data_IF_909841769568
#
_entry.id   IF_909841769568
#
_cell.length_a   1.000
_cell.length_b   1.000
_cell.length_c   1.000
_cell.angle_alpha   90.00
_cell.angle_beta   90.00
_cell.angle_gamma   90.00
#
_symmetry.space_group_name_H-M   'P 1'
#
loop_
_entity.id
_entity.type
_entity.pdbx_description
1 polymer ?
#
# COMPACT_ATOMS: atom_id res chain seq x y z
N UNK A 1 -1.22 52.39 14.46
CA UNK A 1 -0.56 53.02 13.50
C UNK A 1 1.04 53.71 13.93
N UNK A 2 1.55 53.10 14.94
CA UNK A 2 2.69 53.58 15.27
C UNK A 2 3.97 53.28 15.85
N UNK A 3 3.64 51.40 15.15
CA UNK A 3 4.77 50.57 16.09
C UNK A 3 5.31 49.94 14.74
N UNK A 4 4.75 50.20 13.55
CA UNK A 4 5.60 49.92 12.19
C UNK A 4 6.45 50.79 11.51
N UNK A 5 6.25 51.92 12.03
CA UNK A 5 7.50 53.11 10.98
C UNK A 5 9.05 53.15 11.76
N UNK A 6 9.53 52.57 12.61
CA UNK A 6 10.75 52.50 13.08
C UNK A 6 11.46 51.79 12.79
N UNK A 7 11.16 50.27 12.46
CA UNK A 7 11.70 48.97 11.87
C UNK A 7 11.93 49.49 10.71
N UNK A 8 11.64 49.92 9.52
CA UNK A 8 11.90 50.13 7.70
C UNK A 8 12.73 51.37 7.65
N UNK A 9 12.92 51.87 8.81
CA UNK A 9 13.78 53.32 8.39
C UNK A 9 15.82 52.78 8.92
N UNK A 10 16.06 51.65 9.81
CA UNK A 10 16.76 51.51 9.77
C UNK A 10 17.22 50.37 8.90
N UNK A 11 16.68 49.87 7.86
CA UNK A 11 17.14 48.87 7.06
C UNK A 11 17.13 50.05 5.24
N UNK A 12 17.09 50.78 5.28
CA UNK A 12 17.57 51.90 3.88
C UNK A 12 18.17 52.95 4.73
N UNK A 13 18.86 53.19 5.72
CA UNK A 13 20.22 53.90 5.72
C UNK A 13 21.79 53.09 5.57
N UNK A 14 21.61 51.77 5.38
CA UNK A 14 23.07 50.54 5.05
C UNK A 14 22.46 50.52 3.24
N UNK A 15 22.73 51.46 2.62
CA UNK A 15 22.37 51.36 1.11
C UNK A 15 23.14 53.08 0.67
N UNK A 16 24.57 52.68 0.73
CA UNK A 16 25.17 53.67 -0.14
C UNK A 16 26.57 53.78 0.49
N UNK A 17 27.35 53.11 0.46
CA UNK A 17 28.57 53.10 0.05
C UNK A 17 29.37 51.88 -0.98
N UNK A 18 29.52 52.18 -2.24
CA UNK A 18 30.44 51.57 -2.87
C UNK A 18 31.55 51.53 -2.90
N UNK A 19 32.28 49.62 -2.54
CA UNK A 19 33.56 49.33 -3.01
C UNK A 19 33.13 49.13 -4.33
N UNK A 20 34.60 49.39 -5.16
CA UNK A 20 34.58 48.72 -6.48
C UNK A 20 34.48 47.00 -6.57
N UNK A 21 34.05 46.84 -7.88
CA UNK A 21 34.02 45.63 -8.09
C UNK A 21 35.24 44.50 -8.06
N UNK A 22 35.38 43.19 -7.29
CA UNK A 22 36.71 42.77 -7.64
C UNK A 22 36.22 41.91 -8.56
N UNK A 23 36.94 41.51 -9.90
CA UNK A 23 37.51 40.77 -10.71
C UNK A 23 36.86 39.77 -11.14
N UNK A 24 36.16 39.32 -11.69
CA UNK A 24 35.44 37.90 -12.16
C UNK A 24 36.38 36.70 -12.25
N UNK A 25 37.96 36.91 -11.55
CA UNK A 25 38.92 36.07 -11.75
C UNK A 25 38.91 35.46 -10.23
N UNK A 26 38.52 34.43 -9.98
CA UNK A 26 38.47 33.38 -9.37
C UNK A 26 37.21 32.55 -8.44
N UNK A 27 36.95 31.81 -9.44
CA UNK A 27 36.11 30.71 -8.69
C UNK A 27 37.03 29.14 -8.83
N UNK A 28 36.81 28.82 -8.10
CA UNK A 28 38.02 27.58 -8.81
C UNK A 28 36.99 26.76 -9.67
N UNK A 29 37.54 26.45 -10.73
CA UNK A 29 37.41 25.58 -11.57
C UNK A 29 36.76 24.27 -11.24
N UNK A 30 35.58 23.83 -11.24
CA UNK A 30 34.86 22.44 -10.86
C UNK A 30 35.01 21.44 -11.96
N UNK A 31 35.56 20.55 -12.06
CA UNK A 31 35.59 19.29 -12.38
C UNK A 31 35.16 18.10 -12.23
N UNK A 32 34.65 17.92 -10.44
CA UNK A 32 34.20 16.24 -10.78
C UNK A 32 32.48 16.95 -10.41
N UNK A 33 31.84 16.04 -10.91
CA UNK A 33 29.92 16.03 -10.47
C UNK A 33 30.01 15.22 -10.27
N UNK A 34 28.76 14.39 -8.95
CA UNK A 34 28.07 13.08 -8.88
C UNK A 34 26.84 13.64 -9.40
N UNK A 35 26.17 12.42 -10.40
CA UNK A 35 24.97 12.58 -11.38
C UNK A 35 25.41 13.84 -12.34
N UNK A 36 24.01 14.79 -12.06
CA UNK A 36 24.12 15.98 -12.57
C UNK A 36 24.38 17.45 -12.24
N UNK A 37 25.14 17.05 -10.84
CA UNK A 37 25.51 18.09 -10.00
C UNK A 37 24.63 19.10 -9.88
N UNK A 38 23.25 18.79 -9.58
CA UNK A 38 22.14 19.43 -9.00
C UNK A 38 22.13 18.99 -7.56
N UNK A 39 22.75 17.54 -6.77
CA UNK A 39 22.68 17.52 -5.31
C UNK A 39 23.68 17.15 -4.61
N UNK A 40 23.72 17.59 -3.62
CA UNK A 40 25.23 17.84 -2.84
C UNK A 40 24.80 16.27 -1.80
N UNK A 41 23.81 16.04 -0.98
CA UNK A 41 23.04 15.07 -0.27
C UNK A 41 22.46 14.03 -1.27
N UNK A 42 23.07 12.99 -0.76
CA UNK A 42 22.00 11.43 -1.45
C UNK A 42 21.97 10.13 -0.46
N UNK A 43 20.94 9.45 -0.29
CA UNK A 43 19.99 9.04 0.96
C UNK A 43 20.02 7.33 0.22
N UNK A 44 20.73 6.82 1.14
CA UNK A 44 20.80 5.45 0.93
C UNK A 44 20.04 4.51 1.91
N UNK A 45 19.39 3.71 1.25
CA UNK A 45 18.72 2.34 2.74
C UNK A 45 20.12 1.98 3.83
N UNK A 46 19.34 1.63 4.91
CA UNK A 46 20.49 0.76 5.97
C UNK A 46 20.75 -0.61 5.38
N UNK A 47 22.32 -1.18 5.09
CA UNK A 47 22.64 -1.82 5.54
C UNK A 47 22.80 -2.38 3.73
N UNK A 48 22.47 -1.82 3.07
CA UNK A 48 22.14 -2.42 1.69
C UNK A 48 23.94 -1.98 0.51
N UNK A 49 24.27 -2.84 -0.38
CA UNK A 49 24.92 -2.41 -1.62
C UNK A 49 24.27 -1.12 -2.40
N UNK A 50 25.00 -0.30 -2.64
CA UNK A 50 25.28 0.89 -3.48
C UNK A 50 25.71 1.23 -4.82
N UNK A 51 25.78 2.21 -5.44
CA UNK A 51 26.26 2.48 -6.41
C UNK A 51 26.20 3.98 -6.57
N UNK A 52 27.25 4.82 -6.73
CA UNK A 52 27.65 6.07 -7.29
C UNK A 52 28.31 6.16 -8.24
N UNK A 53 28.11 7.01 -9.13
CA UNK A 53 28.40 7.56 -10.43
C UNK A 53 28.97 9.06 -10.28
N UNK A 54 30.49 9.23 -10.48
CA UNK A 54 30.87 10.51 -10.44
C UNK A 54 31.19 10.81 -12.48
N UNK A 55 31.52 11.72 -12.46
CA UNK A 55 31.45 12.57 -13.76
C UNK A 55 33.14 13.72 -13.88
N UNK A 56 33.82 13.06 -14.54
CA UNK A 56 34.99 14.40 -14.39
C UNK A 56 34.94 14.75 -15.70
N UNK A 57 34.59 16.11 -15.79
CA UNK A 57 34.99 17.11 -17.46
C UNK A 57 36.68 17.38 -17.41
N UNK A 58 37.45 17.07 -16.70
CA UNK A 58 38.67 17.33 -16.42
C UNK A 58 39.16 17.33 -17.70
N UNK A 59 39.89 18.06 -18.70
CA UNK A 59 40.83 17.50 -20.16
C UNK A 59 42.48 17.46 -19.53
N UNK A 60 42.71 16.39 -19.50
CA UNK A 60 44.40 16.69 -19.16
C UNK A 60 45.34 17.48 -20.09
N UNK A 61 45.50 18.84 -19.77
CA UNK A 61 46.24 19.39 -20.63
C UNK A 61 47.39 19.10 -21.30
N UNK A 62 47.58 18.68 -22.60
CA UNK A 62 49.34 17.85 -22.97
C UNK A 62 50.21 19.28 -23.04
N UNK A 63 51.19 19.27 -22.31
CA UNK A 63 52.25 19.76 -21.80
C UNK A 63 52.21 21.58 -21.51
N UNK A 64 52.89 20.62 -19.98
CA UNK A 64 54.37 21.87 -20.04
C UNK A 64 55.18 21.05 -19.11
N UNK A 65 56.13 21.07 -19.32
CA UNK A 65 57.28 20.51 -19.35
C UNK A 65 57.29 18.75 -19.01
N UNK A 66 57.72 18.34 -20.15
CA UNK A 66 57.97 16.65 -20.62
C UNK A 66 57.57 15.71 -19.60
N UNK A 67 56.34 15.61 -19.05
CA UNK A 67 55.52 14.68 -18.21
C UNK A 67 53.87 14.47 -19.00
N UNK A 68 54.20 12.79 -19.82
CA UNK A 68 52.91 12.90 -20.53
C UNK A 68 52.12 11.70 -18.89
N UNK A 69 50.95 12.36 -19.08
CA UNK A 69 49.67 11.84 -18.01
C UNK A 69 49.29 10.95 -18.33
N UNK A 70 49.24 9.51 -17.96
CA UNK A 70 49.22 8.24 -18.14
C UNK A 70 47.43 7.70 -18.29
N UNK A 71 47.29 8.40 -16.89
CA UNK A 71 45.89 7.92 -16.29
C UNK A 71 44.92 8.62 -15.30
N UNK A 72 43.88 9.59 -15.68
CA UNK A 72 43.11 10.06 -14.34
C UNK A 72 42.98 9.04 -13.34
N UNK A 73 42.47 9.32 -12.25
CA UNK A 73 42.19 8.13 -10.94
C UNK A 73 41.31 9.05 -10.13
N UNK A 74 40.05 9.01 -10.05
CA UNK A 74 39.36 9.32 -8.60
C UNK A 74 39.51 8.24 -7.26
N UNK A 75 40.05 9.18 -6.21
CA UNK A 75 39.85 8.55 -4.71
C UNK A 75 38.72 9.06 -4.18
N UNK A 76 38.09 8.09 -3.37
CA UNK A 76 36.67 8.50 -2.71
C UNK A 76 36.78 7.80 -2.00
N UNK A 77 37.14 8.49 -0.25
CA UNK A 77 36.64 8.17 1.37
C UNK A 77 35.42 8.78 1.90
N UNK A 78 35.05 7.76 2.66
CA UNK A 78 33.63 8.26 3.41
C UNK A 78 34.55 8.62 4.83
N UNK A 79 34.44 10.17 5.37
CA UNK A 79 34.71 10.70 6.52
C UNK A 79 33.94 9.65 8.02
N UNK A 80 32.96 8.82 7.60
CA UNK A 80 31.84 8.29 8.81
C UNK A 80 32.13 6.43 8.01
N UNK A 81 33.38 6.08 8.25
CA UNK A 81 33.35 4.69 7.90
C UNK A 81 32.07 3.47 7.98
N UNK A 82 31.33 4.16 9.68
CA UNK A 82 30.44 3.05 10.04
C UNK A 82 29.08 3.64 9.44
N UNK A 83 28.90 4.45 9.20
CA UNK A 83 27.51 5.06 8.16
C UNK A 83 27.83 4.62 6.81
N UNK A 84 29.17 4.63 5.96
CA UNK A 84 29.05 4.62 4.96
C UNK A 84 30.61 3.44 4.34
N UNK A 85 30.90 2.40 4.10
CA UNK A 85 31.86 1.78 3.88
C UNK A 85 32.20 2.16 2.52
N UNK A 86 33.41 2.69 1.53
CA UNK A 86 33.66 2.78 0.32
C UNK A 86 34.32 1.27 -0.28
N UNK A 87 33.53 0.23 -1.12
CA UNK A 87 34.03 -0.90 -1.78
C UNK A 87 35.08 -0.63 -2.32
N UNK A 88 34.55 -0.01 -3.63
CA UNK A 88 35.45 0.13 -5.03
C UNK A 88 34.88 1.04 -5.93
N UNK A 89 36.06 1.55 -6.53
CA UNK A 89 36.11 2.53 -7.42
C UNK A 89 36.62 2.05 -8.44
N UNK A 90 35.87 2.12 -9.75
CA UNK A 90 36.07 1.24 -11.23
C UNK A 90 35.99 2.70 -11.98
N UNK A 91 36.79 2.78 -13.00
CA UNK A 91 36.83 3.05 -14.01
C UNK A 91 35.82 3.03 -15.22
N UNK A 92 34.52 3.49 -15.33
CA UNK A 92 33.66 2.67 -16.39
C UNK A 92 33.91 3.51 -17.88
N UNK A 93 35.01 4.35 -18.41
CA UNK A 93 35.56 4.75 -19.30
C UNK A 93 34.70 6.55 -20.08
N UNK A 94 35.73 6.60 -21.33
CA UNK A 94 35.29 7.90 -21.87
C UNK A 94 34.35 7.99 -22.38
N UNK A 95 33.12 8.68 -22.76
CA UNK A 95 32.29 9.51 -23.53
C UNK A 95 32.60 10.80 -23.59
N UNK A 96 32.57 10.88 -25.48
CA UNK A 96 33.66 12.55 -25.51
C UNK A 96 34.15 12.94 -24.56
N UNK A 97 33.44 14.03 -24.35
CA UNK A 97 34.87 15.51 -23.30
C UNK A 97 34.53 15.06 -21.72
N UNK A 98 33.95 14.22 -21.07
CA UNK A 98 33.55 13.31 -19.83
C UNK A 98 34.30 12.04 -19.69
N UNK A 99 34.95 11.45 -18.18
CA UNK A 99 35.29 10.33 -18.24
C UNK A 99 34.43 10.07 -16.85
N UNK A 100 33.55 9.01 -16.54
CA UNK A 100 32.57 8.45 -15.74
C UNK A 100 33.53 7.11 -14.36
N UNK A 101 33.47 7.40 -13.30
CA UNK A 101 33.52 6.47 -12.53
C UNK A 101 32.83 6.17 -11.68
N UNK A 102 32.39 4.56 -11.79
CA UNK A 102 31.48 3.79 -10.70
C UNK A 102 32.34 3.58 -8.94
N UNK A 103 31.45 3.79 -8.23
CA UNK A 103 31.60 3.83 -6.85
C UNK A 103 30.78 2.67 -6.11
N UNK A 104 31.28 1.87 -5.87
CA UNK A 104 30.77 0.51 -5.01
C UNK A 104 30.37 1.08 -3.41
N UNK A 105 29.37 1.38 -2.95
CA UNK A 105 29.68 1.00 -1.30
C UNK A 105 28.63 0.77 -0.90
N UNK A 106 28.51 0.38 0.75
CA UNK A 106 28.27 -0.56 1.35
C UNK A 106 27.47 0.65 2.69
N UNK A 107 25.99 0.63 3.03
CA UNK A 107 25.49 1.68 4.28
C UNK A 107 25.28 0.44 5.35
N UNK A 108 25.94 1.50 6.56
CA UNK A 108 26.04 0.63 7.49
C UNK A 108 25.07 0.93 8.69
N UNK A 109 25.76 1.95 9.76
CA UNK A 109 24.62 2.57 10.74
C UNK A 109 23.87 3.45 10.41
N UNK A 110 22.84 3.97 10.92
CA UNK A 110 22.01 5.58 10.34
C UNK A 110 23.20 6.72 10.88
N UNK A 111 22.97 7.78 10.08
CA UNK A 111 23.74 8.98 10.20
C UNK A 111 23.91 9.68 9.05
N UNK A 112 25.13 10.38 8.99
CA UNK A 112 25.21 11.25 7.33
C UNK A 112 26.29 11.26 7.40
N UNK A 113 27.18 10.89 6.42
CA UNK A 113 28.80 10.11 6.19
C UNK A 113 28.82 11.59 5.11
N UNK A 114 29.64 12.38 5.08
CA UNK A 114 30.38 13.26 4.86
C UNK A 114 31.62 12.85 3.10
N UNK A 115 31.58 13.35 2.52
CA UNK A 115 32.59 12.10 1.40
C UNK A 115 33.48 13.09 1.28
N UNK A 116 34.82 12.71 0.67
CA UNK A 116 36.09 13.31 0.29
C UNK A 116 36.04 12.25 -0.74
N UNK A 117 36.40 13.70 -2.24
CA UNK A 117 36.72 13.34 -3.32
C UNK A 117 37.50 13.54 -4.00
N UNK A 118 38.64 13.03 -4.14
CA UNK A 118 40.15 13.58 -5.19
C UNK A 118 39.79 12.84 -6.20
N UNK A 119 40.26 14.40 -7.33
CA UNK A 119 40.45 13.70 -8.51
C UNK A 119 42.19 13.66 -9.01
N UNK A 120 43.02 13.02 -9.42
CA UNK A 120 44.10 12.79 -9.14
C UNK A 120 44.41 12.13 -10.48
N UNK A 121 45.73 12.98 -11.07
CA UNK A 121 46.50 13.04 -12.00
C UNK A 121 47.85 12.09 -12.02
N UNK A 122 48.15 11.12 -12.97
CA UNK A 122 49.49 10.18 -12.93
C UNK A 122 50.41 10.14 -13.70
N UNK A 123 51.64 10.65 -13.19
CA UNK A 123 52.71 10.68 -14.18
C UNK A 123 53.41 9.17 -14.36
N UNK A 124 54.30 8.97 -14.90
CA UNK A 124 55.33 7.59 -15.24
C UNK A 124 55.83 7.34 -14.03
N UNK A 125 56.43 8.25 -13.65
CA UNK A 125 57.41 8.02 -12.33
C UNK A 125 57.04 9.37 -11.27
N UNK A 126 56.16 9.57 -10.95
CA UNK A 126 55.78 10.84 -9.34
C UNK A 126 54.35 10.37 -8.66
N UNK A 127 54.54 10.92 -7.52
CA UNK A 127 53.90 10.79 -6.81
C UNK A 127 51.96 11.40 -7.34
N UNK A 128 50.85 10.99 -7.28
CA UNK A 128 49.48 11.36 -8.15
C UNK A 128 49.73 13.10 -7.57
N UNK A 129 49.30 13.83 -8.93
CA UNK A 129 49.35 15.26 -8.31
C UNK A 129 47.40 15.71 -8.02
N UNK A 130 47.09 15.74 -6.87
CA UNK A 130 46.04 16.22 -7.00
C UNK A 130 45.44 17.19 -7.60
N UNK A 131 44.44 17.09 -8.41
CA UNK A 131 43.99 18.17 -9.05
C UNK A 131 43.42 18.94 -8.55
N UNK A 132 41.62 18.07 -8.43
CA UNK A 132 40.66 18.55 -7.41
C UNK A 132 40.58 18.46 -6.19
N UNK A 133 40.30 18.28 -4.95
CA UNK A 133 39.24 18.21 -3.60
C UNK A 133 37.73 18.48 -3.61
N UNK A 134 36.72 17.66 -3.05
CA UNK A 134 35.37 18.09 -2.74
C UNK A 134 35.05 17.72 -1.92
N UNK A 135 34.56 18.40 -1.04
CA UNK A 135 33.84 17.13 0.53
C UNK A 135 32.71 18.06 0.88
N UNK A 136 31.90 18.42 0.25
CA UNK A 136 30.77 19.06 -0.05
C UNK A 136 29.48 18.27 -0.08
N UNK A 137 29.76 16.82 -0.51
CA UNK A 137 29.19 15.79 -0.60
C UNK A 137 28.98 14.90 0.85
N UNK A 138 27.68 14.82 0.65
CA UNK A 138 27.36 13.63 1.98
C UNK A 138 26.14 12.69 1.95
N UNK A 139 26.36 11.31 2.31
CA UNK A 139 25.59 10.47 1.97
C UNK A 139 24.30 10.11 3.26
N UNK A 140 23.44 10.11 3.68
CA UNK A 140 22.41 10.15 4.71
C UNK A 140 22.09 8.50 4.53
N UNK A 141 22.34 7.94 5.51
CA UNK A 141 21.63 6.43 5.57
C UNK A 141 20.50 6.92 6.76
N UNK A 142 19.36 6.13 6.19
CA UNK A 142 18.20 6.61 6.86
C UNK A 142 18.50 5.70 7.94
N UNK A 143 17.36 7.05 9.70
CA UNK A 143 17.40 5.98 10.66
C UNK A 143 15.96 5.32 10.44
N UNK A 144 16.79 4.00 10.68
CA UNK A 144 15.48 2.83 10.57
C UNK A 144 14.93 2.96 11.82
N UNK A 145 14.28 3.89 11.99
CA UNK A 145 13.15 4.25 13.31
C UNK A 145 12.90 2.71 13.91
N UNK A 146 13.36 2.68 14.69
CA UNK A 146 13.05 1.29 16.10
C UNK A 146 12.11 1.78 16.67
N UNK A 147 10.82 2.32 15.96
CA UNK A 147 9.19 2.81 16.40
C UNK A 147 8.40 1.79 15.20
N UNK A 148 8.11 0.74 15.88
CA UNK A 148 7.32 -0.11 14.70
C UNK A 148 6.19 0.38 14.16
N UNK A 149 5.65 1.95 14.80
CA UNK A 149 4.63 2.30 14.03
C UNK A 149 5.26 3.51 12.89
N UNK A 150 6.16 3.75 13.37
CA UNK A 150 6.88 4.78 11.71
C UNK A 150 7.40 3.67 10.72
N UNK A 151 8.13 2.63 10.87
CA UNK A 151 8.17 1.76 9.85
C UNK A 151 6.95 1.39 9.65
N UNK A 152 5.59 0.96 10.02
CA UNK A 152 3.75 0.47 9.54
C UNK A 152 4.16 1.99 8.33
N UNK A 153 4.33 3.02 8.50
CA UNK A 153 4.02 4.13 7.45
C UNK A 153 4.90 3.92 6.16
N UNK A 154 6.39 4.04 6.74
CA UNK A 154 7.15 4.37 5.81
C UNK A 154 7.70 2.60 5.14
N UNK A 155 6.95 1.72 5.30
CA UNK A 155 7.16 0.71 4.34
C UNK A 155 6.60 -0.35 3.90
N UNK A 156 5.24 0.44 3.84
CA UNK A 156 4.40 -0.24 3.42
C UNK A 156 3.88 0.65 2.29
N UNK A 157 3.53 -0.22 0.83
CA UNK A 157 3.21 0.86 0.24
C UNK A 157 1.54 1.66 0.13
N UNK A 158 1.64 2.33 1.29
CA UNK A 158 0.85 3.12 1.86
C UNK A 158 1.07 4.70 2.02
N UNK A 159 2.67 4.54 1.61
CA UNK A 159 3.13 6.18 1.37
C UNK A 159 2.60 6.90 0.67
N UNK A 160 1.83 5.94 -0.69
CA UNK A 160 0.69 6.74 -1.95
C UNK A 160 -0.74 6.49 -1.22
N UNK A 161 -0.76 5.76 -0.24
CA UNK A 161 -2.36 5.32 0.30
C UNK A 161 -2.42 6.74 1.51
N UNK A 162 -1.51 6.63 2.35
CA UNK A 162 -1.93 7.86 3.50
C UNK A 162 -1.64 9.14 3.05
N UNK A 163 -1.15 9.29 1.57
CA UNK A 163 -1.28 10.68 0.71
C UNK A 163 -2.15 11.07 -0.15
N UNK A 164 -2.92 10.16 -0.32
CA UNK A 164 -4.02 9.78 -1.11
C UNK A 164 -5.30 11.05 -0.24
N UNK A 165 -5.52 11.99 -0.93
CA UNK A 165 -6.05 12.74 -0.13
C UNK A 165 -7.92 12.44 -0.15
N UNK A 166 -7.80 11.48 -1.40
CA UNK A 166 -9.04 10.65 -1.87
C UNK A 166 -9.31 9.86 -0.53
N UNK A 167 -8.72 9.30 -0.03
CA UNK A 167 -8.56 8.30 1.31
C UNK A 167 -9.02 8.74 1.99
N UNK A 168 -8.26 10.08 2.52
CA UNK A 168 -8.74 10.66 3.58
C UNK A 168 -10.10 11.25 3.73
N UNK A 169 -10.55 11.58 2.66
CA UNK A 169 -11.83 11.85 2.33
C UNK A 169 -13.24 10.74 2.78
N UNK A 170 -12.52 9.57 2.09
CA UNK A 170 -13.17 8.18 2.28
C UNK A 170 -13.73 7.88 3.54
N UNK A 171 -12.90 7.82 4.79
CA UNK A 171 -12.51 7.51 5.66
C UNK A 171 -13.76 7.57 6.69
N UNK A 172 -13.93 9.39 6.80
CA UNK A 172 -15.20 9.06 7.87
C UNK A 172 -16.40 8.59 6.63
N UNK A 173 -16.81 9.07 6.11
CA UNK A 173 -17.85 8.92 5.11
C UNK A 173 -17.75 7.20 5.17
N UNK A 174 -16.70 6.51 5.37
CA UNK A 174 -17.23 4.63 5.54
C UNK A 174 -17.41 4.84 7.11
N UNK A 175 -17.04 5.58 7.88
CA UNK A 175 -17.39 5.82 9.45
C UNK A 175 -18.92 5.99 9.18
N UNK A 176 -19.31 6.87 9.06
CA UNK A 176 -20.98 7.59 8.93
C UNK A 176 -21.41 6.56 8.45
N UNK A 177 -21.05 6.01 7.18
CA UNK A 177 -22.21 5.00 6.61
C UNK A 177 -22.09 3.61 7.51
N UNK A 178 -21.48 3.09 7.81
CA UNK A 178 -21.30 1.86 8.49
C UNK A 178 -22.09 2.32 10.53
N UNK A 179 -21.94 3.51 10.89
CA UNK A 179 -23.06 4.31 11.76
C UNK A 179 -24.39 4.07 11.51
N UNK A 180 -25.06 4.12 10.33
CA UNK A 180 -26.26 4.21 9.57
C UNK A 180 -26.23 3.09 9.15
N UNK A 181 -25.86 1.88 8.83
CA UNK A 181 -25.86 0.83 8.79
C UNK A 181 -26.48 -0.13 10.13
N UNK A 182 -25.43 0.47 11.26
CA UNK A 182 -25.96 0.11 12.64
C UNK A 182 -27.40 0.03 13.31
N UNK A 183 -27.37 1.12 12.59
CA UNK A 183 -29.25 1.68 13.04
C UNK A 183 -30.11 0.42 12.21
N UNK A 184 -30.03 -0.07 11.30
CA UNK A 184 -30.45 -1.05 10.41
C UNK A 184 -30.77 -2.71 11.46
N UNK A 185 -29.63 -2.63 12.28
CA UNK A 185 -29.92 -3.46 13.56
C UNK A 185 -30.94 -3.84 14.28
N UNK A 186 -31.72 -5.13 14.41
CA UNK A 186 -32.11 -5.25 14.85
C UNK A 186 -32.14 -6.07 15.90
N UNK A 187 -32.14 -5.66 17.58
CA UNK A 187 -31.33 -6.45 18.33
C UNK A 187 -31.93 -7.87 18.59
N UNK A 188 -33.33 -7.77 18.70
CA UNK A 188 -34.11 -8.87 18.66
C UNK A 188 -33.75 -9.97 17.57
N UNK A 189 -33.53 -9.57 16.53
CA UNK A 189 -32.81 -10.50 14.97
C UNK A 189 -31.53 -11.05 15.90
N UNK A 190 -30.88 -10.19 16.52
CA UNK A 190 -29.57 -10.14 16.70
C UNK A 190 -28.95 -11.94 17.89
N UNK A 191 -30.11 -11.42 18.89
CA UNK A 191 -30.21 -12.89 19.78
C UNK A 191 -30.64 -13.79 19.76
N UNK A 192 -31.93 -13.32 18.35
CA UNK A 192 -32.45 -14.77 17.66
C UNK A 192 -31.54 -15.85 17.21
N UNK A 193 -30.35 -14.88 16.91
CA UNK A 193 -28.87 -15.49 15.87
C UNK A 193 -28.24 -16.29 16.85
N UNK A 194 -27.90 -15.79 17.98
CA UNK A 194 -27.52 -16.61 19.30
C UNK A 194 -27.89 -17.50 19.50
N UNK A 195 -29.61 -17.64 19.64
CA UNK A 195 -29.80 -18.84 19.93
C UNK A 195 -30.20 -19.82 18.95
N UNK A 196 -29.82 -19.48 17.48
CA UNK A 196 -29.85 -20.37 16.32
C UNK A 196 -29.15 -19.95 15.52
N UNK A 197 -27.30 -20.34 15.77
CA UNK A 197 -26.07 -19.92 15.40
C UNK A 197 -25.85 -20.44 13.64
N UNK A 198 -26.67 -21.26 13.39
CA UNK A 198 -27.11 -21.98 12.93
C UNK A 198 -25.81 -21.19 11.09
N UNK A 199 -26.62 -20.19 10.47
CA UNK A 199 -25.96 -19.37 10.04
C UNK A 199 -24.41 -18.82 9.80
N UNK A 200 -24.28 -18.02 11.21
CA UNK A 200 -23.16 -17.83 11.57
C UNK A 200 -22.02 -19.00 11.59
N UNK A 201 -22.25 -20.16 11.70
CA UNK A 201 -21.66 -21.44 11.96
C UNK A 201 -21.07 -21.33 10.60
N UNK A 202 -22.36 -21.49 9.61
CA UNK A 202 -21.72 -22.24 7.98
C UNK A 202 -21.09 -20.88 7.65
N UNK A 203 -21.14 -19.54 7.75
CA UNK A 203 -20.38 -18.62 7.55
C UNK A 203 -18.97 -18.55 7.93
N UNK A 204 -18.40 -18.92 8.84
CA UNK A 204 -17.40 -19.18 9.66
C UNK A 204 -16.47 -20.64 9.00
N UNK A 205 -17.19 -21.57 8.67
CA UNK A 205 -16.89 -22.65 7.95
C UNK A 205 -16.05 -22.63 6.60
N UNK A 206 -17.03 -22.22 6.18
CA UNK A 206 -17.32 -21.58 4.56
C UNK A 206 -15.68 -20.42 4.25
N UNK A 207 -15.94 -19.38 5.51
CA UNK A 207 -14.38 -18.37 5.10
C UNK A 207 -13.17 -18.82 5.96
N UNK A 208 -13.49 -19.77 7.12
CA UNK A 208 -12.04 -19.96 7.34
C UNK A 208 -11.57 -21.69 6.99
N UNK A 209 -12.76 -22.34 6.21
CA UNK A 209 -11.92 -23.60 6.36
C UNK A 209 -11.75 -23.81 4.79
N UNK A 210 -12.92 -23.92 4.24
CA UNK A 210 -13.31 -24.02 2.66
C UNK A 210 -12.89 -23.25 1.92
N UNK A 211 -12.84 -21.55 1.84
CA UNK A 211 -12.00 -20.97 1.27
C UNK A 211 -10.60 -21.06 1.03
N UNK A 212 -10.00 -20.93 2.30
CA UNK A 212 -8.35 -21.71 2.62
C UNK A 212 -8.00 -22.40 1.64
N UNK A 213 -8.68 -23.46 2.08
CA UNK A 213 -8.48 -24.86 0.85
C UNK A 213 -8.60 -24.83 -0.54
N UNK A 214 -9.81 -24.22 -0.84
CA UNK A 214 -9.92 -23.94 -2.55
C UNK A 214 -8.58 -22.80 -2.67
N UNK A 215 -8.38 -21.54 -2.18
CA UNK A 215 -7.39 -20.35 -2.53
C UNK A 215 -6.06 -21.66 -2.68
N UNK A 216 -5.76 -22.75 -2.19
CA UNK A 216 -4.63 -23.19 -1.91
C UNK A 216 -4.47 -24.44 -2.80
N UNK A 217 -6.02 -25.30 -3.25
CA UNK A 217 -5.80 -26.06 -4.31
C UNK A 217 -5.92 -25.72 -5.36
N UNK A 218 -6.36 -24.10 -5.77
CA UNK A 218 -5.99 -23.64 -6.61
C UNK A 218 -4.97 -22.89 -7.21
N UNK A 219 -4.15 -22.11 -6.08
CA UNK A 219 -2.98 -21.66 -6.31
C UNK A 219 -2.01 -23.50 -7.06
N UNK A 220 -2.06 -24.22 -6.16
CA UNK A 220 -1.37 -25.63 -7.15
C UNK A 220 -1.68 -25.77 -8.21
N UNK A 221 -3.22 -25.38 -8.57
CA UNK A 221 -3.81 -26.48 -10.02
C UNK A 221 -3.08 -25.24 -10.92
N UNK A 222 -3.43 -24.40 -11.28
CA UNK A 222 -2.50 -23.00 -11.50
C UNK A 222 -0.86 -22.60 -11.57
N UNK A 223 -0.21 -23.23 -10.84
CA UNK A 223 0.50 -23.39 -10.92
C UNK A 223 1.39 -22.08 -10.28
N UNK A 224 1.10 -21.80 -9.05
CA UNK A 224 1.27 -20.36 -9.08
C UNK A 224 2.51 -20.12 -8.58
N UNK A 225 3.44 -19.08 -8.67
CA UNK A 225 4.24 -19.13 -7.74
C UNK A 225 4.07 -18.62 -6.22
N UNK A 226 4.70 -18.75 -5.57
CA UNK A 226 4.73 -18.90 -3.81
C UNK A 226 4.82 -17.53 -3.51
N UNK A 227 4.72 -16.71 -3.99
CA UNK A 227 4.39 -15.17 -3.14
C UNK A 227 3.01 -14.90 -3.64
N UNK A 228 2.36 -15.55 -4.75
CA UNK A 228 1.25 -14.99 -5.72
C UNK A 228 0.03 -16.19 -4.80
N UNK A 229 0.76 -17.29 -4.56
CA UNK A 229 -0.15 -18.58 -3.75
C UNK A 229 -0.22 -18.17 -2.82
N UNK A 230 0.53 -17.51 -1.84
CA UNK A 230 0.10 -17.04 -0.30
C UNK A 230 -0.78 -16.01 -0.70
N UNK A 231 -0.40 -14.76 -1.27
CA UNK A 231 -1.42 -13.79 -1.49
C UNK A 231 -2.44 -13.87 -1.81
N UNK A 232 -2.79 -15.11 -2.32
CA UNK A 232 -4.38 -16.01 -3.00
C UNK A 232 -4.85 -16.82 -1.50
N UNK A 233 -4.52 -17.30 -1.09
CA UNK A 233 -4.47 -18.12 0.31
C UNK A 233 -4.76 -16.78 1.20
N UNK A 234 -4.46 -16.01 1.56
CA UNK A 234 -4.23 -15.28 2.91
C UNK A 234 -5.30 -13.89 2.31
N UNK A 235 -6.07 -14.02 0.98
CA UNK A 235 -6.77 -13.45 0.37
C UNK A 235 -8.59 -14.36 0.82
N UNK A 236 -8.17 -15.46 0.30
CA UNK A 236 -9.15 -16.53 0.95
C UNK A 236 -9.53 -16.89 2.33
N UNK A 237 -8.56 -16.79 3.00
CA UNK A 237 -8.28 -16.62 4.59
C UNK A 237 -9.48 -15.19 5.25
N UNK A 238 -9.50 -14.55 4.76
CA UNK A 238 -9.80 -12.81 4.99
C UNK A 238 -11.25 -13.30 5.86
N UNK A 239 -11.57 -12.72 6.38
CA UNK A 239 -13.32 -11.90 6.73
C UNK A 239 -13.75 -11.68 6.04
N UNK A 240 -15.16 -11.35 6.43
CA UNK A 240 -16.02 -11.21 5.44
C UNK A 240 -16.07 -9.29 4.90
N UNK A 241 -15.98 -9.24 3.84
CA UNK A 241 -15.75 -8.00 3.27
C UNK A 241 -16.32 -6.76 3.43
N UNK A 242 -15.84 -5.25 3.77
CA UNK A 242 -16.47 -4.36 4.12
C UNK A 242 -17.75 -3.35 3.26
N UNK A 243 -18.08 -4.14 2.22
CA UNK A 243 -19.44 -3.70 1.41
C UNK A 243 -20.50 -5.50 1.16
N UNK A 244 -19.88 -6.47 2.07
CA UNK A 244 -20.82 -7.57 2.09
C UNK A 244 -22.62 -6.94 2.46
N UNK A 245 -22.57 -6.36 4.07
CA UNK A 245 -23.91 -5.98 4.35
C UNK A 245 -24.61 -4.83 3.48
N UNK A 246 -24.00 -3.84 2.42
CA UNK A 246 -24.92 -3.02 1.33
C UNK A 246 -25.24 -3.85 0.37
N UNK A 247 -24.15 -4.81 -0.08
CA UNK A 247 -24.76 -6.39 -1.01
C UNK A 247 -25.74 -6.60 -1.11
N UNK A 248 -25.61 -7.47 0.53
CA UNK A 248 -26.96 -7.89 1.27
C UNK A 248 -28.12 -7.02 1.30
N UNK A 249 -28.08 -6.04 1.86
CA UNK A 249 -29.17 -4.94 1.54
C UNK A 249 -29.87 -4.55 -0.22
N UNK A 250 -29.17 -5.00 -0.57
CA UNK A 250 -29.44 -4.47 -2.44
C UNK A 250 -29.65 -5.24 -2.64
N UNK A 251 -29.52 -7.14 -2.41
CA UNK A 251 -30.24 -8.02 -2.97
C UNK A 251 -31.54 -8.37 -2.64
N UNK A 252 -31.72 -7.76 -1.20
CA UNK A 252 -32.37 -8.73 -0.19
C UNK A 252 -32.64 -9.61 0.47
N UNK A 253 -31.08 -9.75 0.94
CA UNK A 253 -30.46 -10.24 2.32
C UNK A 253 -31.05 -10.19 3.38
N UNK A 254 -30.58 -10.77 4.59
CA UNK A 254 -30.84 -10.05 5.72
C UNK A 254 -29.70 -9.34 6.31
N UNK A 255 -29.59 -7.76 6.54
CA UNK A 255 -28.73 -7.01 6.56
C UNK A 255 -28.30 -7.60 8.12
N UNK A 256 -29.15 -7.61 9.75
CA UNK A 256 -28.57 -8.06 10.25
C UNK A 256 -27.59 -9.18 10.59
N UNK A 257 -28.26 -10.15 10.03
CA UNK A 257 -27.19 -11.30 9.88
C UNK A 257 -25.44 -10.86 9.55
N UNK A 258 -26.17 -10.49 8.05
CA UNK A 258 -24.82 -9.60 7.20
C UNK A 258 -23.36 -9.08 8.38
N UNK A 259 -24.29 -8.14 8.74
CA UNK A 259 -23.22 -7.29 9.97
C UNK A 259 -22.77 -8.27 10.85
N UNK A 260 -23.29 -9.46 11.57
CA UNK A 260 -23.27 -9.98 12.57
C UNK A 260 -22.17 -11.11 12.18
N UNK A 261 -22.23 -11.51 10.84
CA UNK A 261 -21.49 -12.34 10.39
C UNK A 261 -19.94 -11.71 9.93
N UNK A 262 -20.30 -10.69 9.30
CA UNK A 262 -18.92 -9.67 9.20
C UNK A 262 -18.11 -9.50 11.04
N UNK A 263 -18.83 -9.19 12.19
CA UNK A 263 -18.68 -8.82 13.11
C UNK A 263 -17.54 -10.38 13.91
N UNK A 264 -18.26 -11.08 13.80
CA UNK A 264 -17.61 -12.29 14.44
C UNK A 264 -16.65 -13.06 13.54
N UNK A 265 -17.03 -12.69 12.45
CA UNK A 265 -15.67 -13.07 11.08
C UNK A 265 -15.01 -12.39 11.29
N UNK A 266 -14.31 -11.25 11.52
CA UNK A 266 -13.80 -10.43 12.16
C UNK A 266 -12.46 -10.42 13.01
N UNK A 267 -13.61 -11.04 14.07
CA UNK A 267 -12.94 -11.63 15.50
C UNK A 267 -12.04 -12.69 15.27
N UNK A 268 -12.39 -13.71 14.12
CA UNK A 268 -12.15 -14.89 14.08
C UNK A 268 -10.73 -15.10 13.04
N UNK A 269 -10.76 -14.10 12.45
CA UNK A 269 -9.60 -13.81 11.32
C UNK A 269 -8.61 -13.39 12.40
N UNK A 270 -8.21 -12.59 13.57
CA UNK A 270 -7.51 -12.46 14.10
C UNK A 270 -6.63 -14.05 14.92
N UNK A 271 -7.27 -14.83 14.45
CA UNK A 271 -6.53 -16.39 15.08
C UNK A 271 -6.28 -17.00 13.42
N UNK A 272 -7.89 -16.88 13.12
CA UNK A 272 -7.49 -17.29 11.31
C UNK A 272 -6.42 -17.17 10.71
N UNK A 273 -6.39 -16.39 10.57
CA UNK A 273 -5.57 -15.55 9.03
C UNK A 273 -4.13 -16.04 9.53
N UNK A 274 -3.25 -15.58 10.88
CA UNK A 274 -2.13 -16.02 11.11
C UNK A 274 -2.03 -17.83 10.82
N UNK A 275 -2.91 -18.80 11.50
CA UNK A 275 -3.04 -19.80 11.43
C UNK A 275 -3.27 -20.49 9.97
N UNK A 276 -3.73 -19.88 9.04
CA UNK A 276 -3.75 -20.25 7.93
C UNK A 276 -2.44 -19.57 7.17
N UNK A 277 -1.85 -18.77 7.64
CA UNK A 277 -0.47 -17.99 7.02
C UNK A 277 0.48 -19.04 7.44
N UNK A 278 0.64 -19.38 8.42
CA UNK A 278 1.63 -20.27 8.99
C UNK A 278 1.38 -22.03 8.30
N UNK A 279 0.05 -22.35 8.18
CA UNK A 279 -0.22 -23.37 7.98
C UNK A 279 0.27 -23.64 6.26
N UNK A 280 -0.25 -22.62 5.52
CA UNK A 280 -0.41 -22.83 3.96
C UNK A 280 1.11 -21.95 3.81
N UNK A 281 1.56 -21.07 4.56
CA UNK A 281 2.81 -20.92 4.14
C UNK A 281 3.90 -22.34 4.21
N UNK A 282 3.67 -22.32 5.04
CA UNK A 282 4.10 -24.20 5.17
C UNK A 282 4.32 -25.17 4.02
N UNK A 283 3.41 -25.75 3.70
CA UNK A 283 2.89 -25.87 2.60
C UNK A 283 3.50 -25.81 1.43
N UNK A 284 2.95 -24.55 0.84
CA UNK A 284 3.89 -23.82 -0.04
C UNK A 284 5.39 -23.68 -0.10
N UNK A 285 6.27 -23.81 0.96
CA UNK A 285 7.76 -23.73 1.04
C UNK A 285 7.86 -22.53 1.02
N UNK A 286 7.56 -21.18 1.82
CA UNK A 286 7.75 -20.48 2.19
C UNK A 286 7.75 -19.75 3.78
N UNK A 287 9.14 -20.01 3.79
CA UNK A 287 10.09 -19.83 5.54
C UNK A 287 9.68 -18.09 5.95
N UNK A 288 9.35 -17.42 5.26
CA UNK A 288 9.07 -16.19 5.75
C UNK A 288 8.17 -16.14 6.65
N UNK A 289 8.78 -15.65 7.94
CA UNK A 289 8.07 -15.75 9.21
C UNK A 289 6.88 -14.51 9.15
N UNK A 290 5.31 -15.06 7.90
CA UNK A 290 4.59 -14.03 8.07
C UNK A 290 3.98 -12.96 9.13
N UNK A 291 4.50 -12.31 9.13
CA UNK A 291 3.78 -11.25 10.50
C UNK A 291 2.78 -11.14 10.32
N UNK A 292 2.07 -11.62 10.38
CA UNK A 292 0.47 -11.08 10.21
C UNK A 292 0.00 -10.19 11.40
N UNK A 293 -0.30 -9.47 10.89
CA UNK A 293 -0.15 -7.63 12.08
C UNK A 293 -1.59 -7.85 12.69
N UNK A 294 -1.16 -8.43 13.80
CA UNK A 294 -2.59 -8.49 14.68
C UNK A 294 -3.21 -7.23 15.06
N UNK A 295 -2.43 -6.27 15.28
CA UNK A 295 -2.91 -4.96 15.79
C UNK A 295 -3.34 -4.49 14.58
N UNK A 296 -3.46 -4.57 13.24
CA UNK A 296 -3.96 -4.43 12.01
C UNK A 296 -5.52 -4.94 11.68
N UNK A 297 -5.35 -6.39 12.23
CA UNK A 297 -6.89 -6.83 12.09
C UNK A 297 -7.65 -6.48 13.44
N UNK A 298 -7.06 -5.71 14.46
CA UNK A 298 -7.71 -5.10 15.32
C UNK A 298 -8.32 -4.37 15.08
N UNK A 299 -7.30 -3.16 14.95
CA UNK A 299 -7.84 -2.05 14.25
C UNK A 299 -8.96 -2.06 12.99
N UNK A 300 -8.96 -2.98 12.28
CA UNK A 300 -10.21 -3.00 11.34
C UNK A 300 -11.47 -3.71 12.02
N UNK A 301 -11.34 -4.65 13.12
CA UNK A 301 -12.29 -4.81 13.65
C UNK A 301 -12.83 -3.71 14.53
N UNK A 302 -11.85 -3.26 15.40
CA UNK A 302 -12.68 -1.75 15.73
C UNK A 302 -13.08 -0.75 15.26
N UNK A 303 -12.38 -0.77 14.03
CA UNK A 303 -13.22 0.32 12.99
C UNK A 303 -14.30 0.03 12.17
N UNK A 304 -14.85 -1.75 11.81
CA UNK A 304 -15.99 -1.77 11.77
C UNK A 304 -16.97 -2.08 13.27
N UNK A 305 -16.66 -2.56 14.08
CA UNK A 305 -17.35 -2.36 15.26
C UNK A 305 -17.74 -1.31 15.99
N UNK A 306 -16.73 -0.74 16.09
CA UNK A 306 -17.18 1.36 16.91
C UNK A 306 -18.14 1.51 16.04
N UNK A 307 -18.33 2.13 15.03
CA UNK A 307 -19.12 2.81 14.20
C UNK A 307 -20.69 2.02 14.17
N UNK A 308 -20.71 0.83 14.19
CA UNK A 308 -22.18 -0.04 13.97
C UNK A 308 -22.64 0.12 14.96
N UNK A 309 -21.57 -0.30 16.57
CA UNK A 309 -22.33 -0.24 17.96
C UNK A 309 -22.82 1.41 17.99
N UNK A 310 -22.27 2.39 17.42
CA UNK A 310 -22.77 3.27 18.11
C UNK A 310 -24.05 4.30 17.14
N UNK A 311 -24.07 3.25 15.96
CA UNK A 311 -25.37 3.28 15.31
C UNK A 311 -26.47 2.95 16.27
N UNK A 312 -26.41 1.69 16.70
CA UNK A 312 -26.77 0.45 17.57
C UNK A 312 -27.62 1.39 18.13
N UNK A 313 -26.66 2.22 19.07
CA UNK A 313 -27.08 2.80 20.09
C UNK A 313 -28.09 4.46 19.93
N UNK A 314 -27.63 4.69 18.58
CA UNK A 314 -28.11 5.73 18.35
C UNK A 314 -29.94 5.11 17.88
N UNK A 315 -30.05 3.92 17.54
CA UNK A 315 -31.38 4.02 16.91
C UNK A 315 -32.11 3.40 18.35
N UNK A 316 -31.69 3.11 19.54
CA UNK A 316 -32.22 2.86 20.75
C UNK A 316 -32.55 4.71 21.39
N UNK A 317 -31.67 5.24 21.16
CA UNK A 317 -31.94 6.34 22.26
C UNK A 317 -32.06 7.69 21.12
N UNK A 318 -32.06 8.04 20.01
CA UNK A 318 -32.10 9.26 19.00
C UNK A 318 -32.84 8.44 17.55
N UNK A 319 -34.12 8.41 17.91
CA UNK A 319 -35.23 7.99 16.49
C UNK A 319 -34.90 9.25 16.03
N UNK A 320 -34.89 10.77 15.61
CA UNK A 320 -34.55 11.32 15.07
C UNK A 320 -33.37 11.25 14.25
N UNK A 321 -32.34 11.48 14.66
CA UNK A 321 -30.97 10.96 14.01
C UNK A 321 -30.56 9.98 12.58
N UNK A 322 -31.49 9.30 13.51
CA UNK A 322 -31.66 7.70 13.02
C UNK A 322 -32.34 7.67 11.45
N UNK A 323 -33.66 8.37 11.46
CA UNK A 323 -34.32 8.41 10.23
C UNK A 323 -33.27 9.42 9.23
N UNK A 324 -32.45 10.42 9.60
CA UNK A 324 -31.26 10.61 8.94
C UNK A 324 -30.32 10.25 8.37
N UNK A 325 -29.72 9.29 9.41
CA UNK A 325 -28.88 8.40 9.09
C UNK A 325 -29.00 7.15 8.21
N UNK A 326 -30.50 7.08 8.47
CA UNK A 326 -30.92 5.85 7.27
C UNK A 326 -31.16 6.18 5.91
N UNK A 327 -31.47 7.07 6.09
CA UNK A 327 -31.98 7.98 4.40
C UNK A 327 -30.41 8.02 3.87
N UNK A 328 -28.95 8.24 4.57
CA UNK A 328 -27.48 8.46 4.12
C UNK A 328 -27.47 7.26 3.47
N UNK A 329 -27.75 6.18 3.70
CA UNK A 329 -27.00 4.99 3.54
C UNK A 329 -26.81 4.78 1.86
N UNK A 330 -27.81 4.74 1.13
CA UNK A 330 -27.62 4.52 -0.42
C UNK A 330 -26.96 6.07 -0.80
N UNK A 331 -26.75 7.22 -0.83
CA UNK A 331 -25.81 8.02 -1.30
C UNK A 331 -24.27 7.87 -0.95
N UNK A 332 -23.92 7.65 0.80
CA UNK A 332 -22.97 7.39 0.98
C UNK A 332 -22.31 5.57 0.47
N UNK A 333 -23.08 4.85 0.40
CA UNK A 333 -22.82 4.03 0.02
C UNK A 333 -22.27 3.54 -1.63
N UNK A 334 -23.11 4.65 -2.71
CA UNK A 334 -22.72 5.09 -3.80
C UNK A 334 -21.25 5.64 -3.69
N UNK A 335 -21.49 6.23 -3.13
CA UNK A 335 -19.67 7.40 -3.10
C UNK A 335 -18.84 6.41 -2.56
N UNK A 336 -18.95 5.94 -1.94
CA UNK A 336 -17.97 4.93 -1.24
C UNK A 336 -17.34 4.04 -2.32
N UNK A 337 -18.68 3.27 -3.52
CA UNK A 337 -18.30 2.38 -4.31
C UNK A 337 -17.58 3.17 -5.16
N UNK A 338 -18.15 4.10 -5.64
CA UNK A 338 -17.60 5.04 -6.84
C UNK A 338 -15.77 5.13 -6.28
N UNK A 339 -15.49 5.96 -5.45
CA UNK A 339 -14.56 6.34 -5.02
C UNK A 339 -13.45 5.35 -4.73
N UNK A 340 -14.46 4.26 -4.29
CA UNK A 340 -12.98 2.54 -4.31
C UNK A 340 -12.88 1.88 -5.39
N UNK A 341 -13.98 1.88 -6.68
CA UNK A 341 -13.19 1.99 -8.11
C UNK A 341 -11.90 2.97 -8.23
N UNK A 342 -12.44 4.24 -8.27
CA UNK A 342 -11.44 5.25 -8.34
C UNK A 342 -9.99 5.07 -7.61
N UNK A 343 -9.75 4.69 -6.54
CA UNK A 343 -8.73 4.47 -5.94
C UNK A 343 -7.86 3.25 -6.05
N UNK A 344 -9.09 2.15 -6.74
CA UNK A 344 -8.50 0.95 -7.23
C UNK A 344 -7.55 1.40 -8.54
N UNK A 345 -8.08 2.19 -9.56
CA UNK A 345 -7.93 2.24 -10.81
C UNK A 345 -6.55 2.93 -10.57
N UNK A 346 -5.79 4.36 -9.51
CA UNK A 346 -5.14 4.43 -9.58
C UNK A 346 -3.79 3.84 -8.89
N UNK A 347 -4.24 2.78 -7.55
CA UNK A 347 -3.44 2.01 -7.54
C UNK A 347 -3.32 0.78 -8.13
N UNK A 348 -4.25 0.39 -9.27
CA UNK A 348 -3.62 -0.36 -10.04
C UNK A 348 -2.64 -0.49 -11.06
N UNK A 349 -2.21 0.56 -11.33
CA UNK A 349 -1.13 0.91 -12.19
C UNK A 349 0.35 0.04 -11.56
N UNK A 350 0.72 0.47 -10.54
CA UNK A 350 1.69 -0.21 -9.73
C UNK A 350 1.61 -1.75 -9.45
N UNK A 351 0.72 -2.06 -8.87
CA UNK A 351 -0.15 -3.42 -8.56
C UNK A 351 0.07 -4.30 -9.38
N UNK A 352 -0.54 -3.93 -10.69
CA UNK A 352 -1.11 -5.10 -11.76
C UNK A 352 0.30 -4.60 -12.89
N UNK A 353 1.52 -4.04 -12.72
CA UNK A 353 2.61 -3.79 -13.42
C UNK A 353 3.26 -5.55 -13.62
N UNK A 354 3.32 -5.93 -14.58
CA UNK A 354 3.76 -7.23 -14.71
C UNK A 354 2.72 -8.09 -14.10
N UNK A 355 1.13 -8.07 -14.10
CA UNK A 355 0.53 -9.19 -14.00
C UNK A 355 0.82 -10.43 -14.81
N UNK A 356 0.60 -11.59 -14.09
CA UNK A 356 0.79 -13.06 -14.21
C UNK A 356 -0.63 -13.27 -14.76
N UNK A 357 -1.19 -13.76 -16.21
CA UNK A 357 -2.30 -14.49 -16.78
C UNK A 357 -3.11 -15.47 -15.52
N UNK A 358 -2.64 -16.27 -14.90
CA UNK A 358 -2.72 -17.55 -14.18
C UNK A 358 -3.44 -16.68 -12.69
N UNK A 359 -3.09 -15.47 -11.98
CA UNK A 359 -3.61 -15.31 -10.78
C UNK A 359 -4.63 -14.13 -11.40
N UNK A 360 -4.71 -13.28 -12.95
CA UNK A 360 -6.21 -13.25 -13.14
C UNK A 360 -7.53 -14.16 -12.80
N UNK A 361 -6.89 -15.01 -13.95
CA UNK A 361 -8.00 -16.53 -13.63
C UNK A 361 -8.60 -16.53 -12.50
N UNK A 362 -7.54 -17.50 -11.68
CA UNK A 362 -8.28 -17.55 -10.23
C UNK A 362 -8.42 -16.79 -9.42
N UNK A 363 -7.90 -15.00 -9.64
CA UNK A 363 -8.90 -14.46 -8.14
C UNK A 363 -10.40 -14.09 -9.47
N UNK A 364 -10.47 -14.28 -10.05
CA UNK A 364 -11.82 -14.22 -10.55
C UNK A 364 -12.75 -15.31 -10.20
N UNK A 365 -12.31 -16.37 -10.03
CA UNK A 365 -13.36 -17.47 -9.36
C UNK A 365 -12.97 -17.38 -8.32
N UNK A 366 -12.50 -16.60 -7.43
CA UNK A 366 -12.75 -16.45 -5.81
C UNK A 366 -13.87 -16.44 -5.59
N UNK A 367 -14.65 -15.28 -5.64
CA UNK A 367 -15.94 -14.51 -5.20
C UNK A 367 -16.99 -15.34 -5.78
N UNK A 368 -16.51 -15.35 -7.82
CA UNK A 368 -18.07 -16.86 -7.76
C UNK A 368 -18.17 -18.03 -6.90
N UNK A 369 -17.33 -18.95 -6.68
CA UNK A 369 -16.80 -20.15 -5.86
C UNK A 369 -17.19 -19.55 -4.16
N UNK A 370 -17.30 -18.90 -3.98
CA UNK A 370 -17.90 -18.03 -2.47
C UNK A 370 -18.78 -18.06 -2.08
N UNK A 371 -19.67 -17.45 -3.25
CA UNK A 371 -21.28 -16.62 -3.84
C UNK A 371 -21.38 -18.54 -4.01
N UNK A 372 -21.37 -19.13 -4.60
CA UNK A 372 -21.68 -20.64 -4.49
C UNK A 372 -21.95 -21.00 -3.40
N UNK A 373 -20.73 -21.55 -3.07
CA UNK A 373 -20.62 -21.91 -1.70
C UNK A 373 -21.22 -21.72 -0.78
N UNK A 374 -21.41 -20.15 0.01
CA UNK A 374 -22.19 -20.08 0.39
C UNK A 374 -23.96 -20.29 0.26
N UNK A 375 -24.16 -20.09 -0.83
CA UNK A 375 -25.35 -20.33 -1.47
C UNK A 375 -25.94 -21.90 -1.25
N UNK A 376 -24.99 -23.23 -1.77
CA UNK A 376 -25.04 -24.38 -1.26
C UNK A 376 -25.11 -24.60 -0.01
N UNK A 377 -24.38 -23.89 0.85
CA UNK A 377 -24.42 -24.38 2.51
C UNK A 377 -25.45 -23.78 3.00
N UNK A 378 -25.91 -22.61 2.64
CA UNK A 378 -27.16 -22.22 3.02
C UNK A 378 -28.70 -22.74 2.94
N UNK A 379 -28.61 -23.42 1.64
CA UNK A 379 -29.56 -24.51 1.00
C UNK A 379 -30.01 -25.98 1.44
N UNK A 380 -28.27 -26.42 1.81
CA UNK A 380 -28.57 -27.38 2.79
C UNK A 380 -28.95 -27.58 3.96
N UNK A 381 -28.45 -26.38 4.56
CA UNK A 381 -29.15 -25.93 5.85
C UNK A 381 -29.97 -25.60 5.96
N UNK A 382 -31.12 -25.62 5.44
CA UNK A 382 -32.95 -25.46 4.97
C UNK A 382 -33.01 -23.73 5.32
N UNK A 383 -31.96 -22.66 4.99
CA UNK A 383 -32.37 -21.35 5.49
C UNK A 383 -32.99 -20.82 4.54
N UNK A 384 -34.09 -19.86 5.44
CA UNK A 384 -34.70 -19.11 4.30
C UNK A 384 -33.74 -17.93 3.38
N UNK A 385 -34.44 -17.78 2.20
CA UNK A 385 -34.06 -16.78 0.93
C UNK A 385 -33.23 -15.74 1.63
N UNK A 386 -33.30 -15.26 2.04
CA UNK A 386 -33.02 -13.56 2.56
C UNK A 386 -31.51 -14.50 3.50
N UNK A 387 -31.53 -15.61 4.58
CA UNK A 387 -30.66 -15.58 5.01
C UNK A 387 -29.34 -16.27 4.19
N UNK A 388 -30.04 -16.80 3.21
CA UNK A 388 -29.15 -18.12 2.15
C UNK A 388 -28.44 -16.93 1.55
N UNK A 389 -28.98 -16.01 1.19
CA UNK A 389 -28.40 -14.61 0.06
C UNK A 389 -27.26 -13.95 0.73
N UNK A 390 -27.44 -13.83 2.29
CA UNK A 390 -26.39 -13.23 3.29
C UNK A 390 -25.45 -14.27 3.67
N UNK A 391 -25.43 -15.22 3.73
CA UNK A 391 -24.51 -16.50 3.68
C UNK A 391 -23.42 -16.43 2.65
N UNK A 392 -24.52 -16.42 1.40
CA UNK A 392 -23.68 -16.54 -0.02
C UNK A 392 -22.49 -15.38 -0.03
N UNK A 393 -23.05 -14.06 0.37
CA UNK A 393 -22.34 -12.84 -0.11
C UNK A 393 -21.54 -12.52 0.71
N UNK A 394 -21.75 -13.15 2.17
CA UNK A 394 -20.34 -13.30 3.09
C UNK A 394 -19.81 -13.94 3.01
N UNK A 395 -19.58 -15.15 2.52
CA UNK A 395 -18.24 -16.32 2.04
C UNK A 395 -17.85 -15.85 1.02
N UNK A 396 -18.62 -14.98 -0.39
CA UNK A 396 -17.88 -14.75 -1.16
C UNK A 396 -17.33 -13.60 -1.52
N UNK A 397 -17.80 -12.38 -0.50
CA UNK A 397 -17.24 -10.91 -0.74
C UNK A 397 -16.36 -11.08 0.53
N UNK A 398 -14.62 -11.31 0.50
CA UNK A 398 -13.90 -11.59 1.11
C UNK A 398 -12.95 -10.13 1.44
N UNK A 399 -12.34 -9.71 2.61
CA UNK A 399 -11.57 -8.63 3.08
C UNK A 399 -10.59 -8.80 2.11
N UNK A 400 -10.55 -7.74 0.83
CA UNK A 400 -9.27 -8.33 0.24
C UNK A 400 -8.44 -7.45 0.73
N UNK A 401 -8.95 -5.72 1.11
CA UNK A 401 -7.87 -5.45 1.64
C UNK A 401 -7.04 -5.06 3.10
N UNK A 402 -7.86 -6.21 3.32
CA UNK A 402 -6.81 -6.67 4.87
C UNK A 402 -5.94 -7.80 4.47
N UNK A 403 -6.04 -8.36 3.50
CA UNK A 403 -5.52 -9.26 2.66
C UNK A 403 -4.17 -8.50 2.22
N UNK A 404 -4.45 -7.75 1.41
CA UNK A 404 -3.35 -6.33 0.92
C UNK A 404 -2.79 -6.17 1.50
N UNK A 405 -3.08 -5.52 2.83
CA UNK A 405 -1.86 -5.23 3.79
C UNK A 405 -1.65 -6.21 4.68
N UNK A 406 -1.83 -7.22 4.65
CA UNK A 406 -0.96 -8.55 5.45
C UNK A 406 0.20 -8.73 4.59
N UNK A 407 -0.37 -8.62 3.42
CA UNK A 407 0.59 -8.83 2.03
C UNK A 407 1.81 -7.62 2.28
N UNK A 408 1.44 -6.22 2.21
CA UNK A 408 2.39 -5.12 2.14
C UNK A 408 2.99 -4.97 3.05
N UNK A 409 2.96 -5.66 4.68
CA UNK A 409 3.95 -5.92 5.92
C UNK A 409 4.56 -7.11 5.88
N UNK A 410 4.19 -8.32 5.53
CA UNK A 410 4.80 -9.19 5.63
C UNK A 410 6.20 -9.47 4.66
N UNK A 411 6.21 -8.75 3.46
CA UNK A 411 6.95 -9.01 2.15
C UNK A 411 7.91 -7.74 2.55
N UNK A 412 9.31 -7.84 1.53
CA UNK A 412 9.76 -6.65 0.95
C UNK A 412 9.04 -6.19 0.27
N UNK A 413 9.23 -4.47 -0.58
CA UNK A 413 8.74 -3.72 -0.80
C UNK A 413 8.36 -4.52 -2.48
N UNK A 414 8.78 -4.89 -2.87
CA UNK A 414 9.46 -5.83 -4.19
C UNK A 414 8.29 -7.13 -4.53
N UNK A 415 8.77 -7.80 -3.23
CA UNK A 415 7.43 -8.86 -3.03
C UNK A 415 6.70 -8.70 -2.99
N UNK A 416 6.35 -7.48 -2.00
CA UNK A 416 4.96 -7.51 -1.25
C UNK A 416 3.86 -6.98 -2.39
N UNK A 417 4.25 -6.08 -3.58
CA UNK A 417 3.65 -5.80 -4.90
C UNK A 417 3.35 -6.32 -5.63
N UNK A 418 4.15 -7.56 -6.00
CA UNK A 418 3.54 -8.50 -6.61
C UNK A 418 2.67 -9.62 -5.90
N UNK A 419 2.76 -10.11 -4.36
CA UNK A 419 1.88 -10.76 -3.71
C UNK A 419 0.49 -10.50 -3.87
N UNK A 420 0.89 -8.77 -3.32
CA UNK A 420 -0.78 -8.28 -3.71
C UNK A 420 -1.33 -7.87 -4.73
N UNK A 421 -1.29 -8.64 -5.80
CA UNK A 421 -1.61 -8.90 -7.24
C UNK A 421 -2.94 -9.48 -6.43
N UNK A 422 -2.68 -10.80 -5.99
CA UNK A 422 -4.01 -11.75 -5.81
C UNK A 422 -4.80 -11.03 -4.95
N UNK A 423 -5.05 -10.53 -4.00
CA UNK A 423 -6.23 -9.63 -3.25
C UNK A 423 -6.12 -8.77 -4.07
N UNK A 424 -5.67 -7.84 -4.82
CA UNK A 424 -6.62 -6.42 -5.66
C UNK A 424 -6.72 -7.18 -7.07
N UNK A 425 -6.40 -8.35 -7.49
CA UNK A 425 -7.70 -8.83 -8.13
C UNK A 425 -8.82 -9.01 -7.53
N UNK A 426 -8.86 -9.92 -6.30
CA UNK A 426 -9.89 -10.66 -5.82
C UNK A 426 -10.91 -9.29 -5.28
N UNK A 427 -10.38 -8.20 -5.19
CA UNK A 427 -11.03 -6.61 -4.88
C UNK A 427 -11.85 -6.39 -6.23
N UNK A 428 -11.19 -6.39 -7.17
CA UNK A 428 -11.77 -5.96 -8.57
C UNK A 428 -12.95 -6.76 -8.56
N UNK A 429 -12.65 -8.45 -8.84
CA UNK A 429 -13.37 -9.11 -9.27
C UNK A 429 -15.11 -8.82 -8.40
N UNK A 430 -14.12 -9.22 -7.23
CA UNK A 430 -16.10 -9.34 -6.13
C UNK A 430 -16.82 -7.85 -6.53
N UNK A 431 -15.95 -6.95 -6.52
CA UNK A 431 -16.78 -5.48 -6.86
C UNK A 431 -17.79 -5.57 -7.58
N UNK A 432 -16.76 -6.28 -8.88
CA UNK A 432 -17.66 -6.54 -10.82
C UNK A 432 -18.54 -7.04 -10.36
N UNK A 433 -18.56 -8.11 -9.54
CA UNK A 433 -19.61 -9.62 -9.91
C UNK A 433 -20.86 -9.15 -8.88
N UNK A 434 -20.76 -8.33 -7.72
CA UNK A 434 -21.43 -8.17 -6.98
C UNK A 434 -22.51 -6.71 -7.52
N UNK A 435 -21.42 -5.69 -8.35
CA UNK A 435 -22.69 -4.93 -9.29
C UNK A 435 -23.56 -5.40 -10.40
N UNK A 436 -22.57 -6.15 -10.87
CA UNK A 436 -23.46 -7.52 -12.06
C UNK A 436 -24.63 -7.92 -11.47
N UNK A 437 -24.65 -8.45 -10.41
CA UNK A 437 -25.69 -8.91 -9.69
C UNK A 437 -26.83 -8.17 -9.33
N UNK A 438 -26.09 -6.71 -8.76
CA UNK A 438 -27.25 -5.98 -8.48
C UNK A 438 -28.38 -5.43 -9.92
N UNK A 439 -27.73 -5.26 -10.44
CA UNK A 439 -27.61 -4.74 -11.80
C UNK A 439 -28.77 -5.68 -12.39
N UNK A 440 -28.55 -7.06 -12.15
CA UNK A 440 -29.81 -7.92 -12.70
C UNK A 440 -30.19 -8.02 -12.07
N UNK A 441 -30.29 -7.93 -10.92
CA UNK A 441 -31.52 -7.90 -9.91
C UNK A 441 -32.63 -6.59 -10.02
N UNK A 442 -31.90 -5.53 -10.23
CA UNK A 442 -32.29 -4.36 -10.32
C UNK A 442 -33.55 -4.20 -11.82
N UNK A 443 -32.86 -5.23 -12.80
CA UNK A 443 -33.47 -5.07 -14.11
C UNK A 443 -34.81 -5.96 -14.08
N UNK A 444 -34.74 -7.09 -13.38
CA UNK A 444 -35.14 -7.92 -12.94
C UNK A 444 -36.76 -7.72 -12.42
N UNK A 445 -36.39 -6.89 -11.17
CA UNK A 445 -37.41 -6.43 -10.47
C UNK A 445 -38.20 -5.21 -11.43
N UNK A 446 -37.52 -4.42 -12.21
CA UNK A 446 -38.17 -3.65 -13.26
C UNK A 446 -39.11 -4.33 -14.41
N UNK A 447 -38.53 -5.11 -14.79
CA UNK A 447 -39.39 -6.04 -15.81
C UNK A 447 -40.35 -6.71 -15.61
N UNK A 448 -40.36 -7.34 -13.95
CA UNK A 448 -41.58 -8.06 -13.75
C UNK A 448 -42.46 -7.55 -12.88
N UNK A 449 -42.20 -5.92 -12.78
CA UNK A 449 -43.04 -4.70 -11.68
C UNK A 449 -44.48 -4.40 -12.86
N UNK A 450 -43.59 -4.69 -14.65
CA UNK A 450 -44.73 -4.12 -15.56
C UNK A 450 -44.65 -5.32 -16.46
N UNK A 451 -46.25 -5.86 -16.06
CA UNK A 451 -47.23 -5.97 -16.80
C UNK A 451 -48.63 -5.55 -15.35
N UNK A 452 -49.27 -4.64 -15.58
CA UNK A 452 -50.58 -4.37 -15.09
C UNK A 452 -51.09 -2.77 -14.98
N UNK A 453 -50.99 -1.99 -16.35
CA UNK A 453 -51.74 -1.18 -16.48
C UNK A 453 -51.80 -1.16 -17.97
N UNK A 454 -52.84 -2.23 -18.77
CA UNK A 454 -53.62 -2.21 -19.80
C UNK A 454 -54.64 -0.93 -19.45
N UNK A 455 -54.59 0.07 -20.60
CA UNK A 455 -55.47 0.99 -20.45
C UNK A 455 -56.33 0.58 -21.88
N UNK A 456 -57.64 0.37 -21.18
CA UNK A 456 -59.08 0.06 -22.04
C UNK A 456 -59.90 -1.12 -22.18
N UNK A 457 -60.74 -1.04 -21.23
CA UNK A 457 -61.73 -1.51 -21.86
C UNK A 457 -63.39 -1.05 -20.78
#
# INVERSE_FOLDING_TARGET
MKTVLVLSCLLLLARAEDPEEPDQSQKPVQYLSIGDGSSQQFEFPRDTPGVIVISSRYRSSGGRKGRESLKQTVRVRSLDPHVISILNVSDSGRSGAVSSYVISIRSGAPGTAPLLIQLLDLYRDSEPVLIEERSEYSIRVASGSDDPAARLLESSGLSHFSENPVLFALLPLIFINKCAFGCKVEVEVLLGLLRRPVPLLLGVAGQFLIMPLYGYGLSRLASLPKALALGLVITCSAPGGGGGYLYSLLLGGDVTLAISMTLISTVVAAAAMPLSSALYGRLLGVHAALHVPFVKILGTLLFIAIPISLGMLVKLRLPAVTRVLLALIRPFSFVLIVGGIFMAYQMGSSILAHVQPPIVVAGVTVPVFGLLLGCGLGRLAGLPLAQRKTVSIEVGVQNSLLALAVMQLSFQRAEADYASQAPFIVALSSTSEMLLLVLVHVVQRRVCVSPASGPGA
#
